data_IF_404388631054
#
_entry.id   IF_404388631054
#
_cell.length_a   1.000
_cell.length_b   1.000
_cell.length_c   1.000
_cell.angle_alpha   90.00
_cell.angle_beta   90.00
_cell.angle_gamma   90.00
#
_symmetry.space_group_name_H-M   'P 1'
#
loop_
_entity.id
_entity.type
_entity.pdbx_description
1 polymer ?
#
# COMPACT_ATOMS: atom_id res chain seq x y z
N UNK A 1 23.45 -3.02 13.08
CA UNK A 1 23.20 -4.61 11.75
C UNK A 1 22.46 -4.34 11.35
N UNK A 2 21.15 -4.02 11.45
CA UNK A 2 19.94 -4.58 10.41
C UNK A 2 20.47 -3.82 9.04
N UNK A 3 20.93 -2.85 9.37
CA UNK A 3 21.38 -2.14 8.32
C UNK A 3 22.45 -3.36 7.15
N UNK A 4 23.30 -3.87 7.48
CA UNK A 4 24.34 -4.33 6.87
C UNK A 4 23.80 -5.96 6.19
N UNK A 5 22.62 -6.56 7.12
CA UNK A 5 21.76 -7.46 6.57
C UNK A 5 21.12 -7.41 5.38
N UNK A 6 20.55 -5.70 5.71
CA UNK A 6 19.69 -5.73 4.28
C UNK A 6 20.44 -5.50 2.90
N UNK A 7 21.67 -4.61 2.85
CA UNK A 7 22.81 -4.22 2.23
C UNK A 7 23.30 -5.60 1.56
N UNK A 8 23.19 -6.50 2.11
CA UNK A 8 23.77 -7.64 1.95
C UNK A 8 22.59 -8.49 1.27
N UNK A 9 21.09 -8.49 1.25
CA UNK A 9 20.15 -8.99 0.52
C UNK A 9 19.51 -8.19 -0.79
N UNK A 10 20.25 -7.00 -0.35
CA UNK A 10 20.11 -5.89 -1.65
C UNK A 10 21.11 -6.34 -2.75
N UNK A 11 22.28 -6.60 -2.26
CA UNK A 11 23.17 -7.03 -3.27
C UNK A 11 23.18 -8.03 -3.92
N UNK A 12 22.52 -9.69 -3.13
CA UNK A 12 21.96 -10.99 -3.90
C UNK A 12 21.32 -10.39 -4.84
N UNK A 13 20.43 -9.76 -4.34
CA UNK A 13 18.94 -9.48 -5.40
C UNK A 13 19.48 -8.43 -6.64
N UNK A 14 20.46 -7.96 -6.59
CA UNK A 14 20.87 -7.40 -8.11
C UNK A 14 21.28 -8.50 -8.15
N UNK A 15 22.48 -8.84 -8.16
CA UNK A 15 23.41 -9.95 -8.90
C UNK A 15 22.03 -11.05 -9.08
N UNK A 16 21.18 -11.87 -8.82
CA UNK A 16 20.26 -12.25 -8.96
C UNK A 16 19.37 -11.71 -10.42
N UNK A 17 19.14 -10.70 -10.22
CA UNK A 17 18.69 -10.02 -11.18
C UNK A 17 19.25 -9.83 -12.42
N UNK A 18 20.90 -9.54 -12.12
CA UNK A 18 21.60 -9.84 -13.77
C UNK A 18 22.19 -10.82 -13.89
N UNK A 19 22.10 -12.03 -13.44
CA UNK A 19 22.16 -13.09 -13.74
C UNK A 19 21.15 -14.07 -14.18
N UNK A 20 20.12 -13.83 -13.73
CA UNK A 20 18.46 -14.68 -13.89
C UNK A 20 17.85 -14.00 -14.84
N UNK A 21 17.27 -12.51 -15.61
CA UNK A 21 17.10 -11.86 -15.80
C UNK A 21 17.16 -11.43 -17.10
N UNK A 22 16.78 -11.69 -18.27
CA UNK A 22 16.53 -11.13 -19.61
C UNK A 22 16.19 -9.61 -19.82
N UNK A 23 17.32 -8.80 -20.27
CA UNK A 23 17.17 -7.66 -20.93
C UNK A 23 15.78 -7.62 -21.56
N UNK A 24 14.89 -6.44 -20.56
CA UNK A 24 13.63 -6.51 -21.70
C UNK A 24 14.05 -5.22 -23.26
N UNK A 25 13.66 -5.23 -24.31
CA UNK A 25 13.97 -4.36 -25.44
C UNK A 25 13.01 -3.19 -25.09
N UNK A 26 12.88 -2.55 -24.85
CA UNK A 26 11.93 -1.47 -24.55
C UNK A 26 11.54 -0.84 -26.23
N UNK A 27 10.41 -1.27 -26.52
CA UNK A 27 9.95 -1.16 -28.56
C UNK A 27 10.18 0.64 -28.40
N UNK A 28 9.84 1.23 -27.36
CA UNK A 28 9.43 2.65 -27.15
C UNK A 28 9.95 2.99 -26.04
N UNK A 29 10.87 4.46 -26.00
CA UNK A 29 10.57 5.12 -24.71
C UNK A 29 10.26 5.89 -24.57
N UNK A 30 8.75 6.04 -23.68
CA UNK A 30 8.25 7.40 -23.41
C UNK A 30 8.71 8.46 -23.05
N UNK A 31 8.53 9.86 -23.51
CA UNK A 31 9.33 10.76 -22.68
C UNK A 31 8.77 11.15 -21.28
N UNK A 32 9.57 11.24 -20.57
CA UNK A 32 9.18 11.30 -19.11
C UNK A 32 8.19 13.15 -19.28
N UNK A 33 7.10 13.30 -18.82
CA UNK A 33 6.52 14.52 -18.40
C UNK A 33 6.25 15.11 -17.20
N UNK A 34 7.73 15.85 -17.18
CA UNK A 34 8.24 16.57 -16.15
C UNK A 34 7.30 17.61 -15.87
N UNK A 35 6.24 17.96 -16.88
CA UNK A 35 5.28 19.10 -16.90
C UNK A 35 4.06 18.35 -15.79
N UNK A 36 4.19 17.30 -15.88
CA UNK A 36 2.69 16.55 -14.82
C UNK A 36 3.68 16.44 -13.51
N UNK A 37 4.77 15.79 -13.80
CA UNK A 37 5.53 14.74 -12.52
C UNK A 37 5.55 16.06 -11.26
N UNK A 38 6.50 17.61 -11.66
CA UNK A 38 5.93 18.33 -10.96
C UNK A 38 4.81 19.10 -9.87
N UNK A 39 3.97 19.05 -10.89
CA UNK A 39 2.64 19.47 -10.03
C UNK A 39 2.01 18.56 -8.68
N UNK A 40 2.23 17.39 -9.50
CA UNK A 40 1.84 16.27 -8.69
C UNK A 40 2.96 15.84 -7.75
N UNK A 41 3.66 16.06 -7.76
CA UNK A 41 4.87 15.69 -6.61
C UNK A 41 4.86 16.74 -5.33
N UNK A 42 4.66 17.98 -6.04
CA UNK A 42 4.04 19.33 -5.06
C UNK A 42 2.89 19.21 -4.66
N UNK A 43 1.89 18.41 -5.26
CA UNK A 43 0.61 18.67 -4.40
C UNK A 43 0.68 17.66 -3.66
N UNK A 44 1.13 16.03 -3.88
CA UNK A 44 0.89 14.88 -2.78
C UNK A 44 1.96 15.45 -1.46
N UNK A 45 3.56 15.78 -1.25
CA UNK A 45 4.29 16.53 -0.80
C UNK A 45 3.30 17.64 0.54
N UNK A 46 2.46 18.37 0.52
CA UNK A 46 1.81 19.16 0.20
C UNK A 46 0.75 18.98 1.31
N UNK A 47 0.31 18.32 0.60
CA UNK A 47 -0.68 17.47 1.68
C UNK A 47 -0.42 16.51 2.60
N UNK A 48 0.64 15.96 1.93
CA UNK A 48 1.20 14.61 2.98
C UNK A 48 1.68 15.71 4.37
N UNK A 49 2.59 16.53 4.14
CA UNK A 49 2.75 17.14 5.37
C UNK A 49 1.66 18.11 5.67
N UNK A 50 0.67 18.42 5.14
CA UNK A 50 -0.58 19.07 6.01
C UNK A 50 -1.34 18.01 6.80
N UNK A 51 -1.11 16.44 6.50
CA UNK A 51 -1.88 15.67 7.27
C UNK A 51 -0.94 15.43 8.22
N UNK A 52 0.46 15.36 8.20
CA UNK A 52 1.92 15.15 9.29
C UNK A 52 1.39 16.30 10.21
N UNK A 53 0.94 17.38 9.51
CA UNK A 53 0.80 18.67 10.68
C UNK A 53 -0.48 18.93 11.59
N UNK A 54 -1.43 17.89 10.91
CA UNK A 54 -2.90 17.91 11.38
C UNK A 54 -2.67 16.72 12.41
N UNK A 55 -1.63 15.72 12.37
CA UNK A 55 -2.25 14.79 13.39
C UNK A 55 -1.38 14.65 14.41
N UNK A 56 -0.62 16.25 14.19
CA UNK A 56 -0.67 16.54 16.32
C UNK A 56 -1.65 17.58 16.93
N UNK A 57 -2.45 17.28 16.54
CA UNK A 57 -4.04 17.26 16.98
C UNK A 57 -3.68 18.97 17.66
N UNK A 58 -3.95 18.63 19.00
CA UNK A 58 -3.27 20.46 20.24
C UNK A 58 -2.25 21.15 19.65
N UNK A 59 -1.38 20.63 19.26
CA UNK A 59 -0.31 21.20 18.95
C UNK A 59 0.14 21.45 17.57
N UNK A 60 -0.80 21.12 17.04
CA UNK A 60 -0.86 21.45 14.94
C UNK A 60 -0.79 23.35 14.81
N UNK A 61 0.05 23.46 13.51
CA UNK A 61 0.00 24.75 13.10
C UNK A 61 -1.50 25.10 12.04
N UNK A 62 -2.52 25.13 12.30
CA UNK A 62 -3.62 24.90 11.53
C UNK A 62 -3.68 25.37 10.45
N UNK A 63 -2.97 27.09 10.71
CA UNK A 63 -2.99 28.03 9.32
C UNK A 63 -1.71 27.55 8.75
N UNK A 64 -0.50 26.89 8.84
CA UNK A 64 0.52 26.02 8.02
C UNK A 64 -0.60 24.75 7.57
N UNK A 65 -1.21 24.10 8.02
CA UNK A 65 -2.28 23.04 7.58
C UNK A 65 -3.18 23.28 6.39
N UNK A 66 -4.27 24.88 6.53
CA UNK A 66 -4.89 25.45 5.27
C UNK A 66 -3.73 25.58 4.56
N UNK A 67 -2.89 26.28 4.18
CA UNK A 67 -1.64 26.66 3.57
C UNK A 67 -1.35 25.84 2.33
N UNK A 68 -0.76 24.84 3.40
CA UNK A 68 -0.61 23.52 2.60
C UNK A 68 -1.29 22.49 1.53
N UNK A 69 -2.44 22.63 2.37
CA UNK A 69 -4.20 22.02 1.50
C UNK A 69 -4.33 22.84 0.20
N UNK A 70 -3.89 24.08 0.53
CA UNK A 70 -4.45 25.49 -0.81
C UNK A 70 -3.54 25.05 -1.62
N UNK A 71 -2.30 25.28 -1.33
CA UNK A 71 -1.09 24.93 -2.96
C UNK A 71 -1.24 23.52 -3.01
N UNK A 72 -1.31 22.02 -2.09
CA UNK A 72 -1.44 20.89 -2.37
C UNK A 72 -2.91 20.82 -3.60
N UNK A 73 -4.05 21.45 -3.51
CA UNK A 73 -5.28 21.78 -4.31
C UNK A 73 -4.92 22.41 -5.95
N UNK A 74 -4.15 23.57 -5.37
CA UNK A 74 -4.05 24.04 -6.80
C UNK A 74 -2.32 23.28 -7.26
N UNK A 75 -2.05 22.62 -7.08
CA UNK A 75 -0.97 21.53 -7.56
C UNK A 75 -1.86 20.52 -8.39
N UNK A 76 -3.00 19.74 -8.04
CA UNK A 76 -3.61 19.11 -8.26
C UNK A 76 -4.52 19.66 -9.19
N UNK A 77 -5.08 20.85 -9.43
CA UNK A 77 -5.63 21.43 -10.35
C UNK A 77 -4.43 21.74 -11.25
N UNK A 78 -3.72 22.11 -11.32
CA UNK A 78 -2.97 22.20 -12.52
C UNK A 78 -2.00 21.12 -12.86
N UNK A 79 -1.71 19.90 -12.56
CA UNK A 79 -1.28 18.55 -12.73
C UNK A 79 -2.53 18.11 -13.56
N UNK A 80 -4.00 18.55 -13.26
CA UNK A 80 -5.05 17.85 -14.13
C UNK A 80 -5.14 18.56 -15.30
N UNK A 81 -4.95 19.68 -15.49
CA UNK A 81 -4.87 20.65 -16.92
C UNK A 81 -3.54 20.20 -17.72
N UNK A 82 -2.46 19.69 -16.93
CA UNK A 82 -1.29 19.37 -18.25
C UNK A 82 -1.64 18.04 -18.77
N UNK A 83 -2.33 17.08 -17.64
CA UNK A 83 -2.65 15.94 -18.02
C UNK A 83 -3.52 16.05 -19.49
N UNK A 84 -4.59 16.66 -19.27
CA UNK A 84 -5.20 16.91 -20.29
C UNK A 84 -4.74 17.56 -21.85
N UNK A 85 -3.82 18.07 -21.96
CA UNK A 85 -2.82 18.55 -22.65
C UNK A 85 -1.76 18.15 -23.28
N UNK A 86 -0.65 17.18 -22.90
CA UNK A 86 0.02 16.71 -23.05
C UNK A 86 -0.04 15.24 -23.83
N UNK A 87 0.29 14.95 -24.72
CA UNK A 87 -0.24 13.49 -26.40
C UNK A 87 0.28 12.37 -25.21
N UNK A 88 1.15 11.98 -24.16
CA UNK A 88 1.95 11.29 -23.37
C UNK A 88 1.93 11.24 -22.03
N UNK A 89 0.18 11.38 -21.17
CA UNK A 89 0.39 12.06 -19.76
C UNK A 89 0.42 10.79 -19.22
N UNK A 90 0.90 11.19 -17.96
CA UNK A 90 1.36 10.13 -16.76
C UNK A 90 0.17 9.34 -16.14
N UNK A 91 -1.17 10.05 -16.72
CA UNK A 91 -1.98 9.01 -15.98
C UNK A 91 -3.00 9.83 -16.98
N UNK A 92 -3.61 9.11 -18.03
CA UNK A 92 -4.55 9.65 -19.11
C UNK A 92 -5.98 9.15 -18.77
N UNK A 93 -6.43 10.29 -18.50
CA UNK A 93 -7.97 10.72 -17.74
C UNK A 93 -8.91 10.06 -18.58
N UNK A 94 -8.78 9.26 -19.42
CA UNK A 94 -9.56 8.17 -20.05
C UNK A 94 -9.62 7.28 -19.20
N UNK A 95 -8.63 6.50 -18.64
CA UNK A 95 -8.72 5.36 -17.63
C UNK A 95 -9.17 5.70 -16.56
N UNK A 96 -8.62 7.04 -15.59
CA UNK A 96 -9.06 7.09 -14.75
C UNK A 96 -10.82 7.70 -14.67
N UNK A 97 -11.46 7.69 -15.86
CA UNK A 97 -12.77 7.68 -16.17
C UNK A 97 -13.79 6.04 -15.78
N UNK A 98 -13.20 5.48 -16.17
CA UNK A 98 -13.38 4.03 -16.46
C UNK A 98 -13.30 3.37 -14.54
N UNK A 99 -14.88 2.83 -14.25
CA UNK A 99 -15.13 2.41 -12.89
C UNK A 99 -14.02 1.43 -12.37
N UNK A 100 -13.65 1.10 -13.06
CA UNK A 100 -12.53 -0.42 -12.85
C UNK A 100 -11.45 -0.07 -12.47
N UNK A 101 -10.79 1.20 -12.70
CA UNK A 101 -9.63 1.52 -12.43
C UNK A 101 -9.90 2.47 -10.99
N UNK A 102 -10.77 3.50 -10.92
CA UNK A 102 -11.28 4.22 -9.53
C UNK A 102 -11.62 2.90 -8.66
N UNK A 103 -12.49 2.31 -8.92
CA UNK A 103 -13.15 1.03 -7.81
C UNK A 103 -11.59 0.44 -7.61
N UNK A 104 -10.54 -0.04 -8.39
CA UNK A 104 -9.40 -0.87 -7.70
C UNK A 104 -8.86 0.11 -7.03
N UNK A 105 -7.90 1.27 -7.32
CA UNK A 105 -7.41 2.44 -6.61
C UNK A 105 -8.25 2.68 -5.16
N UNK A 106 -9.75 3.04 -5.23
CA UNK A 106 -10.18 3.35 -3.90
C UNK A 106 -10.26 1.92 -3.52
N UNK A 107 -10.28 0.89 -3.60
CA UNK A 107 -10.55 -0.35 -2.40
C UNK A 107 -9.13 -0.54 -1.87
N UNK A 108 -7.72 -0.56 -2.52
CA UNK A 108 -6.37 -0.26 -2.35
C UNK A 108 -5.99 0.70 -1.36
N UNK A 109 -6.61 1.74 -1.25
CA UNK A 109 -6.40 2.84 -1.08
C UNK A 109 -7.27 3.10 1.00
N UNK A 110 -8.28 2.42 0.76
CA UNK A 110 -9.68 2.29 1.59
C UNK A 110 -9.09 1.52 2.36
N UNK A 111 -8.70 0.13 1.98
CA UNK A 111 -8.07 -1.29 2.78
C UNK A 111 -6.92 -1.17 2.80
N UNK A 112 -6.04 -0.48 2.65
CA UNK A 112 -4.58 -0.43 3.12
C UNK A 112 -4.62 0.30 4.32
N UNK A 113 -5.28 1.73 4.40
CA UNK A 113 -5.43 2.78 5.36
C UNK A 113 -5.85 1.81 6.41
N UNK A 114 -6.54 1.10 6.15
CA UNK A 114 -7.53 0.58 7.63
C UNK A 114 -6.22 -0.53 8.10
N UNK A 115 -5.85 -1.29 7.09
CA UNK A 115 -4.81 -2.20 7.63
C UNK A 115 -3.74 -1.31 8.20
N UNK A 116 -3.13 -0.71 7.37
CA UNK A 116 -2.08 -0.29 7.43
C UNK A 116 -2.11 0.36 9.19
N UNK A 117 -3.36 1.15 9.49
CA UNK A 117 -3.69 1.52 10.69
C UNK A 117 -3.22 1.02 12.08
N UNK A 118 -3.75 -0.68 11.76
CA UNK A 118 -3.62 -1.58 12.72
C UNK A 118 -2.91 -2.19 12.62
N UNK A 119 -1.98 -2.80 11.73
CA UNK A 119 -0.72 -3.31 11.51
C UNK A 119 0.40 -2.53 11.83
N UNK A 120 0.52 -1.13 11.82
CA UNK A 120 1.49 -0.42 11.95
C UNK A 120 1.71 0.34 13.20
N UNK A 121 0.25 0.89 13.61
CA UNK A 121 -0.07 1.51 14.58
C UNK A 121 -0.74 0.85 15.70
N UNK A 122 -1.84 0.32 15.87
CA UNK A 122 -2.62 -0.30 16.89
C UNK A 122 -2.10 -1.36 17.44
N UNK A 123 -1.41 -2.42 16.71
CA UNK A 123 -1.11 -3.83 17.32
C UNK A 123 0.14 -3.80 17.88
N UNK A 124 1.20 -2.70 17.68
CA UNK A 124 2.56 -2.37 17.83
C UNK A 124 2.51 -1.91 19.52
N UNK A 125 1.64 -0.93 19.32
CA UNK A 125 1.10 0.42 20.37
C UNK A 125 0.69 -0.38 21.13
N UNK A 126 -0.38 -1.38 21.34
CA UNK A 126 -0.89 -2.32 22.08
C UNK A 126 -0.05 -3.06 22.94
N UNK A 127 0.80 -3.50 21.72
CA UNK A 127 1.64 -4.70 21.98
C UNK A 127 2.92 -4.33 23.47
N UNK A 128 3.01 -3.10 23.34
CA UNK A 128 4.69 -2.80 23.93
C UNK A 128 3.73 -1.81 25.06
N UNK A 129 2.16 -1.24 25.17
CA UNK A 129 2.36 -0.37 26.21
C UNK A 129 1.84 -1.66 27.62
N UNK A 130 2.47 -1.20 28.58
CA UNK A 130 2.19 -1.99 30.01
C UNK A 130 1.17 -1.86 30.58
N UNK A 131 0.54 -0.60 30.78
CA UNK A 131 -0.76 -0.58 31.06
C UNK A 131 -1.85 -0.86 30.83
N UNK A 132 -2.13 -0.91 29.81
CA UNK A 132 -3.19 -0.98 28.80
C UNK A 132 -3.11 -2.17 27.51
N UNK A 133 -1.63 -2.34 27.56
CA UNK A 133 -1.31 -3.59 26.76
C UNK A 133 -0.56 -4.82 27.23
N UNK A 134 -0.32 -5.80 26.38
CA UNK A 134 0.60 -6.59 26.61
C UNK A 134 1.57 -6.62 27.46
N UNK A 135 2.29 -5.42 27.34
CA UNK A 135 3.71 -5.46 28.13
C UNK A 135 4.42 -5.73 27.31
N UNK A 136 5.15 -6.14 25.83
CA UNK A 136 5.88 -6.79 25.05
C UNK A 136 6.72 -6.15 25.05
N UNK A 137 8.31 -6.43 24.91
CA UNK A 137 9.72 -5.14 24.94
C UNK A 137 9.42 -4.77 23.28
N UNK A 138 10.35 -3.78 22.81
CA UNK A 138 10.00 -3.46 21.73
C UNK A 138 10.92 -3.92 21.06
N UNK A 139 11.93 -4.84 20.90
CA UNK A 139 13.19 -5.49 20.59
C UNK A 139 12.01 -7.02 20.14
N UNK A 140 11.08 -7.30 20.75
CA UNK A 140 10.67 -8.41 20.71
C UNK A 140 8.81 -8.59 19.96
N UNK A 141 8.36 -7.37 20.08
CA UNK A 141 7.23 -7.06 19.38
C UNK A 141 6.91 -7.63 17.76
N UNK A 142 8.11 -6.88 17.11
CA UNK A 142 7.54 -7.50 15.45
C UNK A 142 7.80 -8.91 15.56
N UNK A 143 8.43 -9.56 16.17
CA UNK A 143 8.23 -10.89 15.93
C UNK A 143 7.37 -11.67 15.95
N UNK A 144 6.08 -11.29 16.97
CA UNK A 144 4.68 -11.61 17.84
C UNK A 144 3.75 -11.03 16.59
N UNK A 145 4.21 -9.87 15.57
CA UNK A 145 2.89 -9.04 14.95
C UNK A 145 3.42 -9.06 13.74
N UNK A 146 4.69 -8.40 13.53
CA UNK A 146 4.51 -7.92 11.68
C UNK A 146 5.57 -9.34 11.07
N UNK A 147 6.22 -9.80 11.67
CA UNK A 147 6.96 -10.87 10.97
C UNK A 147 5.92 -11.97 11.11
N UNK A 148 4.90 -12.52 11.88
CA UNK A 148 4.21 -13.49 11.61
C UNK A 148 3.08 -12.93 10.17
N UNK A 149 2.58 -11.69 10.32
CA UNK A 149 2.10 -11.23 9.45
C UNK A 149 2.49 -11.70 8.06
N UNK A 150 3.90 -11.07 7.87
CA UNK A 150 4.83 -11.21 6.47
C UNK A 150 5.01 -12.67 6.13
N UNK A 151 5.15 -13.15 7.06
CA UNK A 151 5.17 -15.10 6.66
C UNK A 151 4.19 -15.39 6.13
N UNK A 152 2.97 -14.80 7.07
CA UNK A 152 1.86 -15.46 6.25
C UNK A 152 1.30 -14.88 4.75
N UNK A 153 1.64 -13.87 4.85
CA UNK A 153 1.66 -13.11 3.41
C UNK A 153 2.59 -13.93 2.63
N UNK A 154 4.09 -14.26 2.73
CA UNK A 154 4.85 -15.01 2.13
C UNK A 154 4.04 -16.19 1.77
N UNK A 155 3.62 -16.48 2.48
CA UNK A 155 3.09 -18.77 2.28
C UNK A 155 1.90 -18.16 1.04
N UNK A 156 1.06 -17.65 1.66
CA UNK A 156 -0.16 -17.69 1.18
C UNK A 156 -0.45 -16.69 -0.22
N UNK A 157 0.31 -16.10 -0.42
CA UNK A 157 0.21 -15.44 -1.82
C UNK A 157 0.45 -15.93 -2.99
N UNK A 158 1.90 -16.70 -3.10
CA UNK A 158 1.44 -18.10 -4.11
C UNK A 158 0.29 -18.87 -4.38
N UNK A 159 -0.21 -18.35 -3.08
CA UNK A 159 -1.96 -19.95 -2.86
C UNK A 159 -2.58 -18.98 -3.97
N UNK A 160 -2.82 -17.73 -3.34
CA UNK A 160 -4.19 -16.90 -3.83
C UNK A 160 -3.81 -16.60 -5.17
N UNK A 161 -2.53 -16.56 -5.69
CA UNK A 161 -2.27 -16.86 -7.09
C UNK A 161 -2.77 -17.72 -8.25
N UNK A 162 -2.28 -19.22 -7.35
CA UNK A 162 -2.84 -20.29 -7.74
C UNK A 162 -4.83 -20.61 -7.96
N UNK A 163 -5.00 -19.84 -6.81
CA UNK A 163 -6.67 -19.44 -6.65
C UNK A 163 -7.45 -19.36 -7.32
N UNK A 164 -6.65 -17.55 -8.19
CA UNK A 164 -6.92 -16.80 -8.98
C UNK A 164 -6.90 -16.88 -10.46
N UNK A 165 -5.62 -18.20 -10.66
CA UNK A 165 -5.93 -19.22 -11.89
C UNK A 165 -6.86 -19.92 -12.59
N UNK A 166 -7.79 -20.28 -11.25
CA UNK A 166 -8.54 -21.56 -11.48
C UNK A 166 -9.96 -21.02 -11.16
N UNK A 167 -10.13 -19.57 -9.80
CA UNK A 167 -11.43 -19.36 -10.06
C UNK A 167 -11.98 -18.02 -10.51
N UNK A 168 -10.44 -17.22 -10.51
CA UNK A 168 -10.42 -16.24 -11.43
C UNK A 168 -10.43 -14.63 -10.14
N UNK A 169 -9.60 -13.66 -10.09
CA UNK A 169 -9.32 -12.60 -9.73
C UNK A 169 -10.32 -11.95 -8.50
N UNK A 170 -11.18 -11.79 -9.01
CA UNK A 170 -12.68 -11.23 -8.63
C UNK A 170 -12.90 -11.82 -7.10
N UNK A 171 -13.20 -13.82 -7.58
CA UNK A 171 -13.62 -14.06 -5.99
C UNK A 171 -12.67 -14.05 -5.18
N UNK A 172 -11.53 -14.75 -5.88
CA UNK A 172 -10.36 -14.83 -4.38
C UNK A 172 -10.15 -13.21 -4.23
N UNK A 173 -9.85 -12.18 -4.63
CA UNK A 173 -10.28 -10.58 -4.17
C UNK A 173 -11.50 -10.65 -2.96
N UNK A 174 -12.55 -10.78 -3.42
CA UNK A 174 -13.80 -10.64 -2.81
C UNK A 174 -13.32 -11.93 -1.10
N UNK A 175 -13.01 -12.77 -1.49
CA UNK A 175 -12.69 -13.65 -0.05
C UNK A 175 -11.48 -12.68 0.65
N UNK A 176 -10.73 -12.70 0.19
CA UNK A 176 -9.47 -11.80 0.88
C UNK A 176 -10.24 -10.64 1.87
N UNK A 177 -10.52 -9.48 0.78
CA UNK A 177 -11.42 -8.80 1.65
C UNK A 177 -12.76 -9.20 2.32
N UNK A 178 -13.23 -10.31 2.44
CA UNK A 178 -14.02 -10.39 3.47
C UNK A 178 -13.54 -10.55 4.67
N UNK A 179 -12.24 -11.63 4.23
CA UNK A 179 -11.00 -11.92 5.79
C UNK A 179 -10.56 -10.94 6.20
N UNK A 180 -10.30 -9.78 5.52
CA UNK A 180 -9.81 -8.78 6.12
C UNK A 180 -10.57 -7.87 6.70
N UNK A 181 -11.82 -7.63 6.56
CA UNK A 181 -12.95 -7.14 7.45
C UNK A 181 -12.85 -8.10 8.51
N UNK A 182 -13.02 -9.38 8.36
CA UNK A 182 -13.84 -10.16 9.58
C UNK A 182 -12.27 -9.99 10.72
N UNK A 183 -10.96 -9.34 10.31
CA UNK A 183 -9.58 -9.32 10.91
C UNK A 183 -9.59 -8.27 11.45
N UNK A 184 -10.15 -7.22 10.75
CA UNK A 184 -10.15 -5.90 11.69
C UNK A 184 -11.41 -5.79 12.41
N UNK A 185 -12.47 -6.33 12.47
CA UNK A 185 -13.05 -6.45 13.23
C UNK A 185 -12.54 -7.15 14.97
N UNK A 186 -12.04 -8.61 14.76
CA UNK A 186 -11.35 -9.02 15.62
C UNK A 186 -10.58 -8.15 16.07
N UNK A 187 -9.85 -7.45 15.90
CA UNK A 187 -8.95 -6.25 16.43
C UNK A 187 -9.22 -5.49 16.95
N UNK A 188 -10.77 -5.02 16.67
CA UNK A 188 -11.66 -4.37 17.99
C UNK A 188 -12.03 -4.70 18.89
N UNK A 189 -11.81 -6.55 19.40
CA UNK A 189 -12.14 -7.02 20.36
C UNK A 189 -10.85 -7.58 21.39
N UNK A 190 -9.90 -7.32 20.91
CA UNK A 190 -8.14 -7.60 21.08
C UNK A 190 -7.58 -6.52 21.93
N UNK A 191 -8.13 -4.78 21.45
CA UNK A 191 -8.44 -3.96 22.16
C UNK A 191 -8.87 -3.96 23.81
N UNK A 192 -9.55 -4.94 23.96
CA UNK A 192 -10.33 -4.77 25.31
C UNK A 192 -9.56 -6.03 25.92
N UNK A 193 -8.88 -6.85 25.89
CA UNK A 193 -8.23 -7.63 26.96
C UNK A 193 -6.92 -7.74 25.53
N UNK A 194 -5.49 -7.34 24.95
CA UNK A 194 -4.69 -7.19 24.45
C UNK A 194 -3.48 -8.27 25.16
N UNK A 195 -3.20 -9.42 24.42
CA UNK A 195 -2.20 -10.42 24.97
C UNK A 195 -1.24 -10.68 23.93
N UNK A 196 -0.04 -11.20 24.24
CA UNK A 196 1.10 -12.09 22.73
C UNK A 196 0.15 -12.72 22.14
N UNK A 197 -0.10 -13.52 22.32
CA UNK A 197 -0.97 -15.03 21.39
C UNK A 197 -2.52 -14.40 20.78
N UNK A 198 -3.21 -13.33 21.14
CA UNK A 198 -4.38 -12.23 20.20
C UNK A 198 -3.55 -11.46 19.53
N UNK A 199 -2.84 -10.77 19.60
CA UNK A 199 -1.89 -10.12 18.83
C UNK A 199 -1.30 -10.90 18.23
N UNK A 200 -0.90 -11.97 18.20
CA UNK A 200 0.01 -12.87 17.32
C UNK A 200 -1.48 -13.53 16.19
N UNK A 201 -2.38 -14.14 16.96
CA UNK A 201 -3.29 -14.86 15.94
C UNK A 201 -4.03 -13.39 15.11
N UNK A 202 -4.15 -12.37 15.64
CA UNK A 202 -5.04 -11.06 14.08
C UNK A 202 -3.70 -10.89 13.48
N UNK A 203 -2.22 -10.60 13.37
CA UNK A 203 -1.25 -10.34 12.84
C UNK A 203 -1.58 -11.83 11.67
N UNK A 204 -1.25 -13.12 12.18
CA UNK A 204 -1.36 -14.01 10.93
C UNK A 204 -2.72 -13.88 10.31
N UNK A 205 -3.63 -13.77 10.93
CA UNK A 205 -5.20 -13.43 10.02
C UNK A 205 -5.20 -12.75 9.15
N UNK A 206 -4.73 -11.63 9.52
CA UNK A 206 -4.53 -10.28 8.41
C UNK A 206 -3.25 -10.34 7.90
N UNK A 207 -2.68 -11.64 8.03
CA UNK A 207 -1.47 -11.74 7.26
C UNK A 207 -2.06 -12.46 6.22
N UNK A 208 -2.16 -13.58 6.19
CA UNK A 208 -3.19 -14.71 5.75
C UNK A 208 -4.21 -13.51 4.59
N UNK A 209 -4.96 -12.91 5.14
CA UNK A 209 -6.36 -12.88 4.64
C UNK A 209 -5.89 -11.40 3.54
N UNK A 210 -5.28 -10.14 4.31
CA UNK A 210 -4.96 -9.05 3.88
C UNK A 210 -3.35 -9.47 2.64
N UNK A 211 -2.47 -9.58 3.70
CA UNK A 211 -1.32 -9.33 2.94
C UNK A 211 -0.60 -10.68 1.87
N UNK A 212 -1.47 -11.80 2.20
CA UNK A 212 -1.52 -13.06 1.49
C UNK A 212 -2.01 -12.77 0.32
N UNK A 213 -3.34 -12.54 0.38
CA UNK A 213 -4.57 -12.78 -0.61
C UNK A 213 -5.28 -11.48 -0.99
N UNK A 214 -5.95 -10.34 -0.61
CA UNK A 214 -6.21 -9.79 -1.26
C UNK A 214 -5.78 -8.18 -1.64
N UNK A 215 -4.11 -8.28 -1.04
CA UNK A 215 -3.21 -7.20 -1.46
C UNK A 215 -3.05 -7.94 -2.80
N UNK A 216 -1.97 -9.29 -3.08
CA UNK A 216 -1.74 -9.87 -4.15
C UNK A 216 -2.92 -9.99 -5.25
N UNK A 217 -4.01 -9.83 -4.85
CA UNK A 217 -5.22 -9.98 -6.04
C UNK A 217 -5.37 -8.56 -6.39
N UNK A 218 -5.11 -7.21 -5.79
CA UNK A 218 -4.89 -6.13 -5.68
C UNK A 218 -4.57 -5.59 -6.91
N UNK A 219 -2.62 -6.21 -6.38
CA UNK A 219 -1.92 -5.75 -7.43
C UNK A 219 -1.40 -6.52 -8.64
N UNK A 220 -2.08 -7.81 -8.61
CA UNK A 220 -2.78 -8.73 -9.79
C UNK A 220 -3.87 -8.28 -10.92
N UNK A 221 -4.58 -7.92 -10.38
CA UNK A 221 -5.84 -6.96 -11.08
C UNK A 221 -5.37 -5.37 -11.86
N UNK A 222 -4.55 -4.91 -10.96
CA UNK A 222 -3.73 -3.17 -11.53
C UNK A 222 -3.37 -4.26 -13.39
N UNK A 223 -2.47 -5.47 -13.06
CA UNK A 223 -2.12 -5.94 -14.25
C UNK A 223 -3.39 -5.74 -15.48
N UNK A 224 -4.04 -6.73 -15.20
CA UNK A 224 -5.06 -7.43 -15.64
C UNK A 224 -5.91 -6.63 -16.35
N UNK A 225 -6.16 -5.19 -15.63
CA UNK A 225 -6.96 -4.32 -15.92
C UNK A 225 -6.30 -2.73 -16.53
N UNK A 226 -5.16 -3.12 -16.68
CA UNK A 226 -4.25 -2.10 -17.42
C UNK A 226 -4.34 -2.87 -19.30
N UNK A 227 -3.94 -1.49 -20.26
CA UNK A 227 -3.99 -1.41 -21.61
C UNK A 227 -3.18 -2.77 -21.88
N UNK A 228 -3.06 -3.79 -22.67
CA UNK A 228 -1.80 -4.39 -23.73
C UNK A 228 -0.92 -3.73 -23.88
N UNK A 229 -1.17 -2.31 -24.29
CA UNK A 229 -0.27 -1.55 -24.94
C UNK A 229 0.77 -0.92 -23.66
N UNK A 230 0.36 -0.39 -22.48
CA UNK A 230 0.69 0.00 -21.40
C UNK A 230 0.63 -0.44 -20.24
N UNK A 231 0.91 -1.97 -19.92
CA UNK A 231 0.73 -2.74 -18.51
C UNK A 231 1.24 -2.42 -17.13
N UNK A 232 2.07 -0.96 -17.25
CA UNK A 232 2.77 -0.54 -16.18
C UNK A 232 2.06 0.46 -15.41
N UNK A 233 0.69 1.10 -16.09
CA UNK A 233 -0.20 1.72 -15.87
C UNK A 233 -0.92 2.08 -14.54
N UNK A 234 -1.89 0.84 -14.25
CA UNK A 234 -2.43 0.66 -13.38
C UNK A 234 -1.83 0.12 -11.77
N UNK A 235 -0.83 -0.45 -12.24
CA UNK A 235 0.28 -0.90 -11.15
C UNK A 235 1.30 -0.09 -10.63
N UNK A 236 1.49 1.56 -11.32
CA UNK A 236 2.20 2.39 -10.88
C UNK A 236 1.16 2.87 -10.50
N UNK A 237 0.19 3.53 -10.56
CA UNK A 237 -0.95 4.09 -10.01
C UNK A 237 -1.25 3.50 -8.51
N UNK A 238 -1.78 2.05 -8.17
CA UNK A 238 -1.86 1.10 -7.23
C UNK A 238 -0.79 0.80 -6.53
N UNK A 239 0.64 1.37 -7.01
CA UNK A 239 1.79 1.45 -6.04
C UNK A 239 1.82 2.58 -5.16
N UNK A 240 1.09 3.99 -5.69
CA UNK A 240 1.13 5.34 -5.29
C UNK A 240 -0.11 5.15 -4.18
N UNK A 241 -1.45 4.45 -4.24
CA UNK A 241 -2.27 4.24 -3.31
C UNK A 241 -1.85 3.60 -2.27
N UNK A 242 -0.52 2.32 -2.26
CA UNK A 242 0.00 1.94 -0.96
C UNK A 242 0.51 2.78 -0.53
N UNK A 243 1.56 3.71 -0.73
CA UNK A 243 2.16 4.74 0.01
C UNK A 243 1.63 6.34 0.76
#
# INVERSE_FOLDING_TARGET
>A
SVFWTMAVLCAIAVVAVQVFTKESTATETPRMDWAGVLPLAVALGCVLTAFNEAGKLAEANWFLVIILLLIGAAGFWAFWNVEKKVADPLVPVAYLKQRRTWALLSTTLLTMTGVFAVMNGLIPNLGQDTDAGAGISASTISWVTLTPYALAGLVFGPIAGWMASKMGYKYVLQTGLIGTVVGLIISIFVVGAPNAWTLLFVSIFLGVTYAGIANIMLNGLGIVLSPADNQGYLPGMNAGAFN
#
